data_IF_376215472371
#
_entry.id   IF_376215472371
#
_cell.length_a   1.000
_cell.length_b   1.000
_cell.length_c   1.000
_cell.angle_alpha   90.00
_cell.angle_beta   90.00
_cell.angle_gamma   90.00
#
_symmetry.space_group_name_H-M   'P 1'
#
loop_
_entity.id
_entity.type
_entity.pdbx_description
1 polymer ?
#
# COMPACT_ATOMS: atom_id res chain seq x y z
N UNK A 1 16.93 6.90 20.86
CA UNK A 1 17.03 5.85 20.37
C UNK A 1 16.43 5.55 18.92
N UNK A 2 16.93 5.09 17.61
CA UNK A 2 15.90 4.88 16.76
C UNK A 2 16.35 3.32 16.74
N UNK A 3 14.55 2.64 16.28
CA UNK A 3 14.31 1.23 16.30
C UNK A 3 14.89 1.27 15.06
N UNK A 4 15.37 0.57 14.51
CA UNK A 4 15.21 -0.19 13.11
C UNK A 4 14.94 -1.12 13.50
N UNK A 5 13.56 -1.27 12.25
CA UNK A 5 12.89 -2.50 11.96
C UNK A 5 13.98 -3.23 10.47
N UNK A 6 15.14 -3.87 10.68
CA UNK A 6 15.08 -4.59 8.88
C UNK A 6 13.92 -5.11 8.34
N UNK A 7 14.14 -5.37 7.59
CA UNK A 7 12.98 -6.20 6.52
C UNK A 7 14.17 -6.44 5.58
N UNK A 8 14.30 -7.50 4.91
CA UNK A 8 14.77 -7.94 3.39
C UNK A 8 13.63 -7.55 2.32
N UNK A 9 13.91 -7.04 1.12
CA UNK A 9 12.94 -6.18 0.49
C UNK A 9 13.44 -6.37 -0.89
N UNK A 10 12.18 -6.13 -2.02
CA UNK A 10 12.78 -5.84 -3.48
C UNK A 10 12.66 -5.04 -3.70
N UNK A 11 13.37 -3.84 -4.76
CA UNK A 11 13.45 -3.11 -4.83
C UNK A 11 13.62 -2.58 -6.15
N UNK A 12 12.26 -2.40 -6.80
CA UNK A 12 12.51 -1.79 -8.63
C UNK A 12 12.52 -0.47 -8.46
N UNK A 13 13.69 0.47 -9.29
CA UNK A 13 13.51 1.80 -9.38
C UNK A 13 12.78 1.77 -10.94
N UNK A 14 12.60 3.16 -11.62
CA UNK A 14 12.66 4.23 -12.64
C UNK A 14 13.53 3.79 -13.66
N UNK A 15 13.00 3.61 -14.80
CA UNK A 15 14.78 3.43 -15.96
C UNK A 15 15.33 4.77 -15.50
N UNK A 16 14.68 6.08 -15.99
CA UNK A 16 15.69 7.16 -15.62
C UNK A 16 15.67 7.48 -14.24
N UNK A 17 15.92 6.27 -13.09
CA UNK A 17 16.14 6.47 -11.89
C UNK A 17 17.51 7.46 -11.19
N UNK A 18 18.78 6.50 -12.45
CA UNK A 18 20.18 7.17 -12.38
C UNK A 18 20.59 8.09 -12.90
N UNK A 19 19.55 8.31 -14.27
CA UNK A 19 19.79 9.50 -15.01
C UNK A 19 19.77 10.72 -14.81
N UNK A 20 18.29 11.07 -13.59
CA UNK A 20 18.51 12.47 -13.53
C UNK A 20 18.66 12.52 -11.90
N UNK A 21 19.84 12.80 -11.47
CA UNK A 21 19.82 12.90 -9.57
C UNK A 21 18.92 14.14 -9.07
N UNK A 22 18.22 15.10 -9.65
CA UNK A 22 17.27 16.15 -8.80
C UNK A 22 16.02 15.68 -9.07
N UNK A 23 15.93 14.68 -9.82
CA UNK A 23 14.01 13.91 -9.79
C UNK A 23 14.15 13.11 -8.33
N UNK A 24 13.04 13.75 -8.07
CA UNK A 24 12.46 13.03 -6.73
C UNK A 24 10.95 12.28 -7.06
N UNK A 25 10.92 10.70 -7.10
CA UNK A 25 10.42 10.07 -7.43
C UNK A 25 9.37 9.79 -6.15
N UNK A 26 8.03 9.33 -6.95
CA UNK A 26 6.68 8.73 -6.20
C UNK A 26 7.10 6.92 -5.26
N UNK A 27 6.80 6.76 -4.40
CA UNK A 27 7.46 5.56 -3.88
C UNK A 27 5.70 4.83 -3.53
N UNK A 28 5.86 3.62 -4.09
CA UNK A 28 4.83 2.28 -3.86
C UNK A 28 5.05 1.36 -2.87
N UNK A 29 4.69 1.51 -2.12
CA UNK A 29 5.07 0.06 -1.08
C UNK A 29 4.09 -0.80 -0.69
N UNK A 30 4.57 -2.24 -1.41
CA UNK A 30 3.80 -3.05 -1.67
C UNK A 30 3.84 -3.86 -0.55
N UNK A 31 2.94 -4.52 0.14
CA UNK A 31 2.54 -5.37 1.12
C UNK A 31 2.01 -6.58 0.74
N UNK A 32 2.61 -8.05 1.05
CA UNK A 32 2.47 -9.12 0.60
C UNK A 32 1.27 -9.74 1.26
N UNK A 33 0.87 -10.68 0.60
CA UNK A 33 -0.13 -11.89 1.43
C UNK A 33 0.40 -13.25 2.50
N UNK A 34 -0.36 -14.16 3.04
CA UNK A 34 0.40 -14.47 4.21
C UNK A 34 0.94 -15.44 3.21
N UNK A 35 1.42 -15.69 2.26
CA UNK A 35 1.99 -17.21 1.62
C UNK A 35 3.17 -16.94 0.95
N UNK A 36 3.86 -15.25 1.28
CA UNK A 36 4.90 -14.63 0.78
C UNK A 36 5.89 -14.79 2.07
N UNK A 37 5.30 -14.85 3.03
CA UNK A 37 6.53 -15.04 4.43
C UNK A 37 7.48 -15.90 4.38
N UNK A 38 8.57 -15.30 4.98
CA UNK A 38 9.56 -16.08 5.39
C UNK A 38 11.29 -15.73 4.97
N UNK A 39 12.19 -16.77 5.01
CA UNK A 39 13.97 -16.06 4.20
C UNK A 39 13.07 -16.35 2.63
N UNK A 40 12.98 -16.57 2.16
CA UNK A 40 13.03 -16.97 0.59
C UNK A 40 12.28 -15.57 -0.18
N UNK A 41 13.40 -13.86 -0.58
CA UNK A 41 12.63 -13.44 -0.75
C UNK A 41 12.06 -13.23 -2.17
N UNK A 42 12.39 -14.33 -2.62
CA UNK A 42 11.41 -14.88 -4.21
C UNK A 42 10.12 -15.07 -4.03
N UNK A 43 9.41 -15.50 -2.82
CA UNK A 43 8.19 -15.56 -2.72
C UNK A 43 7.46 -14.82 -3.04
N UNK A 44 8.00 -13.44 -2.67
CA UNK A 44 7.80 -11.71 -2.89
C UNK A 44 7.05 -11.39 -4.20
N UNK A 45 7.67 -11.95 -5.27
CA UNK A 45 7.79 -11.98 -6.51
C UNK A 45 6.24 -12.80 -6.73
N UNK A 46 5.08 -13.74 -6.03
CA UNK A 46 4.21 -14.69 -6.82
C UNK A 46 2.69 -14.09 -6.78
N UNK A 47 3.16 -12.56 -6.36
CA UNK A 47 2.12 -11.99 -6.61
C UNK A 47 1.73 -10.22 -6.92
N UNK A 48 0.86 -9.56 -7.31
CA UNK A 48 0.75 -8.47 -7.35
C UNK A 48 2.22 -7.42 -8.24
N UNK A 49 2.32 -6.49 -7.33
CA UNK A 49 3.52 -5.24 -8.32
C UNK A 49 4.71 -6.07 -8.26
N UNK A 50 5.16 -6.37 -7.57
CA UNK A 50 6.65 -7.26 -7.69
C UNK A 50 6.46 -8.48 -8.86
N UNK A 51 5.64 -9.19 -9.37
CA UNK A 51 5.31 -10.08 -10.11
C UNK A 51 5.34 -9.11 -11.45
N UNK A 52 4.69 -8.17 -11.46
CA UNK A 52 4.57 -7.74 -12.76
C UNK A 52 5.78 -6.87 -12.83
N UNK A 53 6.51 -6.90 -12.13
CA UNK A 53 7.83 -6.02 -12.36
C UNK A 53 8.60 -7.31 -12.83
N UNK A 54 9.05 -8.37 -12.18
CA UNK A 54 9.88 -9.67 -12.59
C UNK A 54 9.23 -10.01 -14.25
N UNK A 55 8.08 -9.81 -14.26
CA UNK A 55 7.51 -10.00 -15.42
C UNK A 55 7.90 -8.79 -17.07
N UNK A 56 8.76 -7.99 -16.63
CA UNK A 56 8.90 -6.79 -17.29
C UNK A 56 8.67 -5.66 -17.51
N UNK A 57 7.58 -5.43 -16.58
CA UNK A 57 6.62 -4.01 -16.25
C UNK A 57 7.15 -3.17 -15.99
N UNK A 58 7.29 -1.94 -16.32
CA UNK A 58 8.57 -0.87 -16.06
C UNK A 58 7.15 -0.15 -14.98
N UNK A 59 7.63 0.55 -14.56
CA UNK A 59 6.75 1.39 -13.47
C UNK A 59 7.92 3.04 -13.29
N UNK A 60 6.95 3.87 -12.96
CA UNK A 60 7.44 5.66 -13.64
C UNK A 60 7.27 5.87 -11.68
N UNK A 61 7.92 5.05 -10.96
CA UNK A 61 8.09 5.21 -9.20
C UNK A 61 8.74 4.14 -8.89
N UNK A 62 9.19 4.32 -7.81
CA UNK A 62 10.33 3.67 -6.86
C UNK A 62 9.06 2.38 -6.18
N UNK A 63 9.37 1.12 -6.44
CA UNK A 63 8.42 0.24 -6.01
C UNK A 63 9.00 -0.95 -4.90
N UNK A 64 8.88 -0.92 -3.37
CA UNK A 64 9.49 -0.98 -2.35
C UNK A 64 8.63 -2.35 -1.77
N UNK A 65 9.22 -3.98 -2.11
CA UNK A 65 8.08 -4.65 -0.98
C UNK A 65 8.76 -5.48 -0.55
N UNK A 66 8.72 -4.85 0.61
CA UNK A 66 9.33 -6.18 1.72
C UNK A 66 9.00 -7.13 2.30
N UNK A 67 9.48 -8.08 2.72
CA UNK A 67 9.07 -9.59 3.19
C UNK A 67 9.19 -9.63 4.37
N UNK A 68 7.80 -10.36 5.07
CA UNK A 68 7.32 -10.05 6.14
C UNK A 68 8.14 -11.92 6.86
N UNK A 69 8.45 -11.51 7.67
CA UNK A 69 9.07 -12.95 8.92
C UNK A 69 8.29 -14.35 8.52
N UNK A 70 8.75 -15.27 8.39
CA UNK A 70 7.56 -16.78 8.82
C UNK A 70 6.84 -16.46 9.89
N UNK A 71 6.58 -16.74 10.90
CA UNK A 71 5.94 -16.18 12.44
C UNK A 71 5.40 -15.16 12.70
N UNK A 72 5.39 -14.05 12.05
CA UNK A 72 5.21 -12.45 11.89
C UNK A 72 3.59 -12.07 11.16
N UNK A 73 3.51 -11.34 11.57
CA UNK A 73 2.64 -10.47 10.49
C UNK A 73 2.94 -8.75 10.32
N UNK A 74 2.37 -8.42 9.65
CA UNK A 74 2.66 -7.00 9.24
C UNK A 74 2.15 -6.13 10.52
N UNK A 75 3.31 -5.32 11.26
CA UNK A 75 3.22 -4.40 12.12
C UNK A 75 2.97 -2.70 11.67
N UNK A 76 2.35 -2.14 12.17
CA UNK A 76 1.90 -0.64 11.36
C UNK A 76 3.67 -0.17 12.00
N UNK A 77 3.97 -0.18 12.83
CA UNK A 77 4.93 1.17 13.61
C UNK A 77 6.52 0.21 13.01
N UNK A 78 6.71 -0.92 12.59
CA UNK A 78 7.76 -1.73 11.81
C UNK A 78 7.72 -1.44 10.49
N UNK A 79 6.28 -1.02 9.62
CA UNK A 79 6.24 -0.66 8.80
C UNK A 79 6.40 0.92 8.55
N UNK A 80 6.01 2.01 9.22
CA UNK A 80 5.92 2.90 9.26
C UNK A 80 7.75 3.41 9.70
N UNK A 81 8.44 2.79 10.16
CA UNK A 81 9.65 2.96 10.46
C UNK A 81 10.92 2.36 9.19
N UNK A 82 10.07 1.32 8.58
CA UNK A 82 10.98 0.97 7.26
C UNK A 82 10.38 1.88 6.24
N UNK A 83 9.18 2.13 6.15
CA UNK A 83 9.44 3.11 4.59
C UNK A 83 9.89 4.97 5.11
N UNK A 84 10.18 5.14 6.57
CA UNK A 84 10.67 6.52 6.74
C UNK A 84 12.60 6.05 6.32
N UNK A 85 12.83 4.60 6.61
CA UNK A 85 14.74 4.49 6.39
C UNK A 85 14.48 4.68 4.53
N UNK A 86 13.36 3.93 4.04
CA UNK A 86 13.54 4.23 2.29
C UNK A 86 13.47 4.99 1.90
N UNK A 87 12.51 6.29 2.48
CA UNK A 87 12.09 7.97 2.00
C UNK A 87 13.75 8.35 2.39
N UNK A 88 14.62 8.15 3.47
CA UNK A 88 15.92 9.04 3.72
C UNK A 88 17.04 8.17 2.80
N UNK A 89 17.14 6.82 2.26
CA UNK A 89 17.84 6.17 1.82
C UNK A 89 17.85 6.48 0.34
N UNK A 90 16.13 7.06 -0.31
CA UNK A 90 16.31 6.88 -1.63
C UNK A 90 15.32 8.26 -2.24
N UNK A 91 15.64 8.55 -3.38
CA UNK A 91 15.27 10.18 -3.70
C UNK A 91 13.64 9.87 -4.07
N UNK A 92 13.20 10.00 -2.87
CA UNK A 92 11.61 9.76 -2.76
C UNK A 92 10.67 11.15 -3.06
N UNK A 93 9.82 11.93 -3.57
CA UNK A 93 8.90 12.92 -3.38
C UNK A 93 8.23 12.00 -1.75
N UNK A 94 7.95 12.90 -0.78
CA UNK A 94 7.15 13.04 0.09
C UNK A 94 5.88 13.40 0.09
N UNK A 95 5.45 13.84 -1.06
CA UNK A 95 4.10 14.01 -0.98
C UNK A 95 3.62 13.35 -1.95
N UNK A 96 4.21 11.95 -2.36
CA UNK A 96 3.61 10.75 -3.77
C UNK A 96 4.48 9.44 -2.84
N UNK A 97 4.14 9.57 -1.37
CA UNK A 97 3.86 8.13 -0.62
C UNK A 97 2.53 7.07 -0.51
N UNK A 98 3.00 5.96 -1.25
CA UNK A 98 1.98 5.25 -1.25
C UNK A 98 2.05 3.86 -0.59
N UNK A 99 0.72 3.26 -0.13
CA UNK A 99 0.58 1.75 0.31
C UNK A 99 -0.42 0.86 -0.73
N UNK A 100 -0.21 -0.42 -0.44
CA UNK A 100 -0.96 -0.89 -0.99
C UNK A 100 -0.63 -2.71 -0.89
N UNK A 101 -1.14 -3.28 -1.00
CA UNK A 101 -1.28 -4.90 -0.47
C UNK A 101 -2.39 -5.63 -0.68
N UNK A 102 -1.99 -6.75 -0.29
CA UNK A 102 -3.14 -7.89 -0.82
C UNK A 102 -3.24 -9.21 0.35
N UNK A 103 -4.34 -9.57 0.60
CA UNK A 103 -5.00 -10.25 1.82
C UNK A 103 -4.61 -9.53 2.73
N UNK A 104 -3.63 -10.55 3.44
CA UNK A 104 -2.33 -10.41 4.92
C UNK A 104 -2.05 -8.48 4.53
N UNK A 105 -1.39 -7.95 3.38
CA UNK A 105 -1.42 -6.92 3.11
C UNK A 105 -1.96 -5.85 2.92
N UNK A 106 -3.24 -6.37 2.78
CA UNK A 106 -4.63 -5.72 2.80
C UNK A 106 -4.93 -5.12 4.16
N UNK A 107 -4.83 -5.99 4.92
CA UNK A 107 -4.66 -5.73 6.32
C UNK A 107 -3.70 -4.17 6.94
N UNK A 108 -2.39 -5.09 6.50
CA UNK A 108 -1.23 -4.11 6.89
C UNK A 108 -1.60 -2.57 6.24
N UNK A 109 -2.10 -2.73 4.90
CA UNK A 109 -2.24 -1.17 4.29
C UNK A 109 -3.04 -0.91 5.11
N UNK A 110 -4.36 -1.22 5.09
CA UNK A 110 -5.23 -0.33 6.12
C UNK A 110 -4.46 -0.05 7.66
N UNK A 111 -4.01 -1.19 8.86
CA UNK A 111 -3.46 -1.01 9.74
C UNK A 111 -2.20 0.08 9.56
N UNK A 112 -1.51 0.29 8.90
CA UNK A 112 -0.32 0.92 9.04
C UNK A 112 -0.66 2.62 8.43
N UNK A 113 -1.73 2.46 7.16
CA UNK A 113 -2.20 4.04 7.01
C UNK A 113 -2.92 4.48 8.11
N UNK A 114 -3.27 3.70 9.01
CA UNK A 114 -4.19 4.10 9.97
C UNK A 114 -3.68 4.65 11.18
N UNK A 115 -2.38 4.02 11.54
CA UNK A 115 -1.39 4.22 12.07
C UNK A 115 -0.63 6.05 12.08
N UNK A 116 -0.12 6.03 11.08
CA UNK A 116 0.43 7.41 10.02
C UNK A 116 -0.15 7.69 9.05
N UNK A 117 -1.05 8.22 9.26
CA UNK A 117 -1.89 9.15 8.14
C UNK A 117 -1.45 9.96 7.36
N UNK A 118 -0.47 11.11 8.40
CA UNK A 118 0.29 11.89 7.51
C UNK A 118 1.44 11.32 6.63
N UNK A 119 1.82 10.12 6.66
CA UNK A 119 2.71 9.97 5.31
C UNK A 119 2.38 9.65 4.03
N UNK A 120 0.78 9.25 3.84
CA UNK A 120 0.61 8.39 2.84
C UNK A 120 -0.15 9.36 1.95
N UNK A 121 -0.09 9.95 0.83
CA UNK A 121 -0.59 10.55 -0.32
C UNK A 121 -1.77 9.57 -1.14
N UNK A 122 -2.12 8.15 -0.94
CA UNK A 122 -3.14 7.63 -0.92
C UNK A 122 -2.89 6.09 -0.36
N UNK A 123 -4.22 5.19 -0.51
CA UNK A 123 -3.48 3.82 0.07
C UNK A 123 -4.86 3.24 -1.33
N UNK A 124 -4.41 1.52 -0.93
CA UNK A 124 -5.12 1.00 -1.72
C UNK A 124 -4.74 -0.37 -1.29
N UNK A 125 -5.39 -1.17 -0.77
CA UNK A 125 -5.61 -1.96 0.23
C UNK A 125 -6.62 -3.24 -0.60
N UNK A 126 -5.89 -4.60 -0.69
CA UNK A 126 -7.43 -5.50 -1.72
C UNK A 126 -7.15 -6.70 -1.03
N UNK A 127 -8.30 -6.79 -0.63
CA UNK A 127 -9.24 -8.54 0.03
C UNK A 127 -8.73 -8.32 1.55
N UNK A 128 -8.16 -7.13 2.16
CA UNK A 128 -8.36 -7.22 3.66
C UNK A 128 -9.48 -6.32 4.62
N UNK A 129 -8.78 -6.11 5.53
CA UNK A 129 -9.72 -5.34 6.40
C UNK A 129 -8.60 -4.21 7.78
N UNK A 130 -9.96 -3.97 8.42
CA UNK A 130 -9.31 -3.03 9.64
C UNK A 130 -10.15 -2.76 10.61
N UNK A 131 -9.37 -2.21 11.99
CA UNK A 131 -10.08 -1.90 12.93
C UNK A 131 -11.15 -0.71 12.80
N UNK A 132 -12.24 -0.78 12.08
CA UNK A 132 -13.55 0.47 11.94
C UNK A 132 -13.34 1.62 12.71
N UNK A 133 -13.08 1.65 13.75
CA UNK A 133 -12.41 2.56 14.82
C UNK A 133 -11.60 3.69 14.64
N UNK A 134 -10.40 3.25 13.73
CA UNK A 134 -9.52 3.60 12.97
C UNK A 134 -9.82 4.73 11.88
N UNK A 135 -10.88 4.07 11.38
CA UNK A 135 -11.05 4.70 10.17
C UNK A 135 -11.26 6.12 9.94
N UNK A 136 -11.48 6.55 10.94
CA UNK A 136 -11.40 8.88 10.84
C UNK A 136 -10.20 9.10 10.90
N UNK A 137 -8.98 8.34 11.43
CA UNK A 137 -7.48 8.66 11.05
C UNK A 137 -7.43 8.97 9.25
N UNK A 138 -8.08 8.22 8.23
CA UNK A 138 -7.89 8.05 6.95
C UNK A 138 -8.49 9.22 6.14
N UNK A 139 -9.33 10.38 7.40
CA UNK A 139 -10.26 11.59 6.90
C UNK A 139 -9.61 12.04 5.61
N UNK A 140 -8.04 12.44 5.43
CA UNK A 140 -7.99 12.93 4.85
C UNK A 140 -6.65 11.95 3.75
N UNK A 141 -6.95 10.69 3.60
CA UNK A 141 -6.05 9.85 2.81
C UNK A 141 -6.92 9.48 1.82
N UNK A 142 -6.86 9.63 0.10
CA UNK A 142 -7.59 8.92 -0.49
C UNK A 142 -7.45 7.69 -0.35
N UNK A 143 -8.72 6.46 -0.41
CA UNK A 143 -8.83 5.26 -0.69
C UNK A 143 -9.54 4.86 -1.90
N UNK A 144 -8.88 3.71 -2.30
CA UNK A 144 -9.27 2.98 -3.35
C UNK A 144 -9.00 1.37 -3.10
N UNK A 145 -10.21 0.94 -2.28
CA UNK A 145 -9.96 -0.76 -1.79
C UNK A 145 -10.56 -1.47 -2.99
N UNK A 146 -10.23 -2.89 -3.04
CA UNK A 146 -10.57 -3.75 -3.96
C UNK A 146 -11.09 -5.00 -3.13
N UNK A 147 -11.95 -5.97 -3.90
CA UNK A 147 -12.56 -6.97 -2.65
C UNK A 147 -13.25 -7.92 -3.67
N UNK A 148 -13.29 -9.58 -3.89
CA UNK A 148 -14.23 -10.60 -4.65
C UNK A 148 -15.42 -10.87 -3.81
N UNK A 149 -16.72 -10.51 -4.68
CA UNK A 149 -17.77 -10.47 -4.27
C UNK A 149 -17.77 -12.23 -3.20
N UNK A 150 -17.35 -13.26 -3.62
CA UNK A 150 -17.29 -14.48 -3.64
C UNK A 150 -16.15 -14.90 -2.16
N UNK A 151 -15.55 -13.73 -1.55
CA UNK A 151 -14.67 -14.46 -0.66
C UNK A 151 -14.46 -15.07 0.27
N UNK A 152 -14.48 -16.06 0.62
CA UNK A 152 -14.75 -16.96 1.80
C UNK A 152 -13.27 -16.84 2.91
N UNK A 153 -12.66 -16.20 2.32
CA UNK A 153 -11.20 -16.35 3.40
C UNK A 153 -11.13 -14.79 4.34
N UNK A 154 -11.64 -13.84 3.60
CA UNK A 154 -11.35 -12.81 4.12
C UNK A 154 -13.08 -12.23 3.50
N UNK A 155 -14.03 -11.67 4.03
CA UNK A 155 -15.22 -11.59 4.12
C UNK A 155 -14.87 -9.95 3.58
N UNK A 156 -16.54 -9.90 1.98
CA UNK A 156 -16.08 -8.55 1.48
C UNK A 156 -16.70 -7.23 2.38
N UNK A 157 -17.37 -8.14 3.52
CA UNK A 157 -17.85 -6.88 4.67
C UNK A 157 -16.70 -5.90 5.54
N UNK A 158 -15.40 -6.64 5.87
CA UNK A 158 -14.78 -6.30 6.00
C UNK A 158 -14.08 -5.03 5.52
N UNK A 159 -14.02 -5.10 4.09
CA UNK A 159 -13.66 -4.15 3.23
C UNK A 159 -14.47 -3.15 2.84
N UNK A 160 -15.77 -3.28 2.96
CA UNK A 160 -16.88 -2.51 3.06
C UNK A 160 -17.54 -1.46 4.41
N UNK A 161 -17.36 -2.29 5.54
CA UNK A 161 -17.10 -1.76 6.91
C UNK A 161 -15.71 -0.94 7.10
N UNK A 162 -14.98 -0.71 6.37
CA UNK A 162 -13.54 0.28 6.27
C UNK A 162 -14.16 1.61 5.81
N UNK A 163 -14.58 1.18 4.34
CA UNK A 163 -14.51 2.19 3.30
C UNK A 163 -16.12 2.84 3.62
N UNK A 164 -16.80 2.33 4.34
CA UNK A 164 -17.75 3.65 5.02
C UNK A 164 -17.79 4.09 6.20
N UNK A 165 -16.71 3.38 7.29
CA UNK A 165 -15.56 4.08 8.10
C UNK A 165 -15.63 5.56 8.06
N UNK A 166 -14.18 5.45 7.04
CA UNK A 166 -13.61 6.99 6.18
C UNK A 166 -14.99 7.39 5.54
N UNK A 167 -15.82 6.94 4.67
CA UNK A 167 -16.80 8.05 4.34
C UNK A 167 -17.91 8.88 5.51
N UNK A 168 -17.92 7.80 6.71
CA UNK A 168 -18.54 8.92 7.58
C UNK A 168 -17.89 9.62 8.56
N UNK A 169 -16.86 9.28 8.23
CA UNK A 169 -15.45 10.44 9.36
C UNK A 169 -15.62 11.60 8.36
N UNK A 170 -15.96 11.77 6.70
CA UNK A 170 -15.80 12.56 5.91
C UNK A 170 -14.67 12.66 5.00
N UNK A 171 -14.24 11.31 4.70
CA UNK A 171 -12.98 10.71 4.28
C UNK A 171 -13.34 10.52 2.76
N UNK A 172 -12.07 10.19 2.01
CA UNK A 172 -12.58 10.32 0.27
C UNK A 172 -12.30 8.37 0.47
N UNK A 173 -13.40 7.21 -0.06
CA UNK A 173 -12.82 6.53 -0.06
C UNK A 173 -13.80 5.69 -1.10
N UNK A 174 -13.34 5.19 -2.15
CA UNK A 174 -14.31 3.60 -2.75
C UNK A 174 -13.64 2.55 -2.48
N UNK A 175 -14.83 1.38 -2.63
CA UNK A 175 -14.64 -0.08 -2.87
C UNK A 175 -14.72 -0.21 -4.28
N UNK A 176 -13.95 -1.38 -5.14
CA UNK A 176 -14.37 -2.04 -6.39
C UNK A 176 -14.64 -3.60 -5.62
N UNK A 177 -15.88 -3.56 -6.03
CA UNK A 177 -16.42 -4.86 -5.89
C UNK A 177 -16.06 -6.17 -7.08
N UNK A 178 -15.72 -7.08 -7.06
CA UNK A 178 -15.51 -7.72 -8.60
C UNK A 178 -16.56 -8.91 -8.26
N UNK A 179 -17.62 -9.07 -8.65
CA UNK A 179 -19.02 -9.87 -8.36
C UNK A 179 -18.80 -11.36 -8.60
N UNK A 180 -17.78 -11.74 -8.99
CA UNK A 180 -17.94 -13.34 -9.49
C UNK A 180 -16.41 -13.73 -8.78
N UNK A 181 -15.30 -13.16 -8.54
CA UNK A 181 -14.42 -13.49 -8.13
C UNK A 181 -14.23 -13.67 -6.25
N UNK A 182 -13.62 -14.83 -6.21
CA UNK A 182 -13.46 -15.46 -4.61
C UNK A 182 -11.68 -14.49 -3.99
N UNK A 183 -11.20 -14.86 -3.35
CA UNK A 183 -9.46 -14.83 -2.71
C UNK A 183 -9.01 -13.44 -3.49
N UNK A 184 -8.54 -14.05 -4.69
CA UNK A 184 -7.14 -13.55 -5.78
C UNK A 184 -8.58 -12.29 -6.27
N UNK A 185 -8.51 -11.25 -5.75
CA UNK A 185 -9.21 -10.42 -6.44
C UNK A 185 -8.14 -9.30 -6.65
N UNK A 186 -6.90 -9.27 -6.58
CA UNK A 186 -5.52 -8.44 -6.85
C UNK A 186 -4.77 -8.33 -7.88
N UNK A 187 -5.12 -10.15 -8.55
CA UNK A 187 -4.59 -10.05 -10.20
C UNK A 187 -5.51 -8.89 -11.11
N UNK A 188 -6.47 -9.01 -10.78
CA UNK A 188 -7.57 -8.28 -11.93
C UNK A 188 -7.61 -6.55 -11.17
N UNK A 189 -7.12 -5.93 -9.97
CA UNK A 189 -6.99 -4.64 -9.06
C UNK A 189 -5.66 -4.14 -9.76
N UNK A 190 -4.89 -5.27 -9.60
CA UNK A 190 -3.31 -4.54 -10.05
C UNK A 190 -3.26 -4.65 -11.81
N UNK A 191 -3.90 -5.52 -12.77
CA UNK A 191 -4.00 -5.37 -14.04
C UNK A 191 -4.68 -4.20 -14.68
N UNK A 192 -5.26 -3.35 -13.74
CA UNK A 192 -6.37 -2.55 -14.51
C UNK A 192 -5.30 -0.99 -14.35
N UNK A 193 -5.16 -0.74 -15.30
CA UNK A 193 -4.36 1.21 -15.35
C UNK A 193 -4.33 1.71 -14.92
N UNK A 194 -5.57 1.92 -14.64
CA UNK A 194 -6.45 2.94 -13.33
C UNK A 194 -6.44 2.88 -12.24
N UNK A 195 -6.27 2.34 -11.72
CA UNK A 195 -5.45 1.82 -10.35
C UNK A 195 -3.85 2.69 -9.99
N UNK A 196 -2.71 2.47 -10.81
CA UNK A 196 -1.65 3.48 -10.92
C UNK A 196 -1.93 4.42 -11.44
N UNK A 197 -2.68 4.92 -12.26
CA UNK A 197 -2.93 6.27 -12.88
C UNK A 197 -4.03 6.84 -11.51
N UNK A 198 -4.60 6.47 -10.90
CA UNK A 198 -5.26 6.64 -10.08
C UNK A 198 -3.96 7.48 -8.54
N UNK A 199 -3.35 6.46 -8.52
CA UNK A 199 -2.40 6.75 -7.01
C UNK A 199 -1.21 7.96 -7.43
N UNK A 200 -0.56 7.68 -8.83
CA UNK A 200 -0.36 8.87 -9.23
C UNK A 200 -0.83 9.81 -9.31
N UNK A 201 -2.39 10.15 -9.51
CA UNK A 201 -2.37 11.52 -9.45
C UNK A 201 -2.99 12.00 -8.03
N UNK A 202 -2.57 11.14 -7.11
CA UNK A 202 -3.02 11.45 -5.47
C UNK A 202 -1.37 12.84 -4.64
N UNK A 203 -1.61 13.20 -3.94
CA UNK A 203 -0.42 13.94 -3.17
C UNK A 203 -1.05 13.93 -2.16
N UNK A 204 -0.51 14.08 -0.94
CA UNK A 204 -0.50 14.38 0.27
C UNK A 204 -1.33 15.42 0.51
N UNK A 205 -2.27 15.43 1.63
CA UNK A 205 -2.75 17.16 2.10
C UNK A 205 -1.87 17.68 2.41
N UNK A 206 -1.37 18.53 2.69
CA UNK A 206 -0.27 19.69 3.22
C UNK A 206 -1.50 19.96 4.52
N UNK A 207 -0.97 20.37 5.49
CA UNK A 207 -2.04 20.82 6.86
C UNK A 207 -2.59 21.85 6.38
N UNK A 208 -3.31 22.83 6.07
CA UNK A 208 -3.78 24.15 5.67
C UNK A 208 -2.91 25.23 6.84
N UNK A 209 -2.05 25.95 6.43
CA UNK A 209 -1.59 26.88 7.36
C UNK A 209 -2.29 27.99 7.49
N UNK A 210 -3.22 27.49 8.87
CA UNK A 210 -4.26 28.91 9.40
C UNK A 210 -2.94 29.53 9.71
N UNK A 211 -3.05 30.63 8.90
CA UNK A 211 -1.49 31.68 9.79
C UNK A 211 -2.78 32.46 10.90
N UNK A 212 -1.87 32.48 12.21
CA UNK A 212 -2.07 33.34 12.97
C UNK A 212 -2.92 34.55 12.67
#
# INVERSE_FOLDING_TARGET
MRVTYPLDYLLCLPEDYSANRRTRWPLVVFLHGLGERGPDLNAVKRHGLPRLAEAGMKFPFILVSPQCPADSWWNAAAIDAFVATICSQLRVDLDRVYLTGLSMGGYGTWTTACFNPARYAAIAPICGGGEVRHAAQLRQVPVWAFHGAKDRVVRPARSQAMVKGVRDAGGSAKLTVFPRLEHNSWDPAYAKPELLTWLLAQRRARPSTARP
#
